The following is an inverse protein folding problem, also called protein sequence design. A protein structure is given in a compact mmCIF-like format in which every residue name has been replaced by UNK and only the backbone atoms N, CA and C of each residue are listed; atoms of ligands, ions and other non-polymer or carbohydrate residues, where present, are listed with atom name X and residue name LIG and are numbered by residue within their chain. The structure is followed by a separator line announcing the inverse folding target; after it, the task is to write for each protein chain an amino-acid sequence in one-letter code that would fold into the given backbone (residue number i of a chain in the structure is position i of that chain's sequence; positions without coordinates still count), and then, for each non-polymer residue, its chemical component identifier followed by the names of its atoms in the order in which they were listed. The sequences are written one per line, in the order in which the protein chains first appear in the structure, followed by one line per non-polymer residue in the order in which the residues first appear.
data_IF_029552387279
#
_entry.id   IF_029552387279
#
_cell.length_a   1.000
_cell.length_b   1.000
_cell.length_c   1.000
_cell.angle_alpha   90.00
_cell.angle_beta   90.00
_cell.angle_gamma   90.00
#
_symmetry.space_group_name_H-M   'P 1'
#
loop_
_entity.id
_entity.type
_entity.pdbx_description
1 polymer ?
#
# COMPACT_ATOMS: atom_id res chain seq x y z
N UNK A 1 9.90 -4.47 -18.99
CA UNK A 1 9.90 -4.48 -17.88
C UNK A 1 10.27 -3.28 -17.65
N UNK A 2 9.19 -2.15 -16.87
CA UNK A 2 10.01 -1.45 -16.35
C UNK A 2 10.82 -1.63 -14.78
N UNK A 3 11.64 -0.86 -14.61
CA UNK A 3 12.63 -0.86 -13.95
C UNK A 3 11.65 -0.74 -12.19
N UNK A 4 11.26 -1.65 -11.41
CA UNK A 4 10.76 -1.47 -10.02
C UNK A 4 11.64 -0.79 -9.75
N UNK A 5 11.41 0.51 -8.90
CA UNK A 5 12.50 1.44 -8.44
C UNK A 5 11.71 1.27 -6.71
N UNK A 6 12.67 0.41 -5.71
CA UNK A 6 12.09 0.04 -4.44
C UNK A 6 12.28 1.14 -3.67
N UNK A 7 13.07 2.33 -4.15
CA UNK A 7 13.23 3.95 -3.74
C UNK A 7 12.31 4.40 -3.72
N UNK A 8 11.05 4.57 -4.32
CA UNK A 8 9.66 5.04 -4.95
C UNK A 8 8.56 3.99 -4.10
N UNK A 9 8.92 3.08 -3.18
CA UNK A 9 8.12 2.38 -2.58
C UNK A 9 7.61 3.33 -1.53
N UNK A 10 7.03 3.84 -0.62
CA UNK A 10 6.49 4.32 0.61
C UNK A 10 5.62 2.96 1.65
N UNK A 11 5.90 2.62 2.64
CA UNK A 11 5.38 1.88 3.03
C UNK A 11 4.76 2.25 4.26
N UNK A 12 3.24 1.76 4.47
CA UNK A 12 2.90 2.51 5.70
C UNK A 12 2.00 1.74 6.65
N UNK A 13 2.28 1.93 7.48
CA UNK A 13 1.47 0.27 8.64
C UNK A 13 0.54 1.19 9.33
N UNK A 14 -0.82 0.71 9.57
CA UNK A 14 -2.12 1.48 9.87
C UNK A 14 -2.35 0.81 11.23
N UNK A 15 -2.45 1.36 12.28
CA UNK A 15 -2.71 0.54 13.33
C UNK A 15 -4.28 0.29 13.63
N UNK A 16 -4.18 -0.77 14.03
CA UNK A 16 -3.94 -0.93 15.02
C UNK A 16 -2.66 -2.34 15.09
N UNK A 17 -2.61 -3.00 13.42
CA UNK A 17 -1.13 -3.79 13.09
C UNK A 17 -0.34 -3.33 13.04
N UNK A 18 0.50 -3.90 14.23
CA UNK A 18 1.97 -3.14 14.91
C UNK A 18 3.22 -4.16 13.92
N UNK A 19 3.90 -3.32 13.60
CA UNK A 19 5.12 -4.01 13.15
C UNK A 19 5.68 -5.20 13.78
N UNK A 20 5.81 -5.12 14.83
CA UNK A 20 5.76 -6.05 15.83
C UNK A 20 5.51 -7.70 16.19
N UNK A 21 4.73 -7.71 16.20
CA UNK A 21 3.53 -9.05 15.77
C UNK A 21 2.95 -9.28 14.69
N UNK A 22 2.79 -10.72 14.11
CA UNK A 22 2.51 -11.38 13.13
C UNK A 22 0.77 -10.98 13.43
N UNK A 23 0.48 -9.80 12.64
CA UNK A 23 -1.09 -9.91 12.51
C UNK A 23 -1.97 -11.01 12.28
N UNK A 24 -2.29 -12.30 12.50
CA UNK A 24 -3.71 -12.71 11.97
C UNK A 24 -4.44 -11.92 10.81
N UNK A 25 -4.54 -12.29 10.00
CA UNK A 25 -5.14 -11.13 8.84
C UNK A 25 -4.46 -10.13 8.51
N UNK A 26 -3.43 -9.89 8.17
CA UNK A 26 -2.54 -8.54 7.58
C UNK A 26 -3.07 -8.16 6.00
N UNK A 27 -3.59 -7.42 6.00
CA UNK A 27 -3.83 -7.01 4.43
C UNK A 27 -2.78 -6.40 4.06
N UNK A 28 -2.52 -6.32 2.74
CA UNK A 28 -1.85 -5.50 1.97
C UNK A 28 -2.70 -4.76 0.79
N UNK A 29 -2.78 -3.62 0.86
CA UNK A 29 -2.79 -2.52 0.15
C UNK A 29 -1.98 -2.12 -1.11
N UNK A 30 -1.29 -2.62 -2.50
CA UNK A 30 -0.43 -2.00 -2.90
C UNK A 30 -1.11 -0.56 -3.94
N UNK A 31 -0.95 0.73 -3.67
CA UNK A 31 -1.50 1.18 -4.61
C UNK A 31 -0.18 1.87 -5.79
N UNK A 32 -0.55 2.14 -7.17
CA UNK A 32 0.80 2.59 -7.72
C UNK A 32 -0.05 3.41 -8.54
N UNK A 33 0.86 5.00 -7.97
CA UNK A 33 0.48 6.25 -8.64
C UNK A 33 1.23 6.64 -10.27
N UNK A 34 0.65 6.28 -11.38
CA UNK A 34 0.76 6.54 -12.56
C UNK A 34 1.16 7.87 -13.07
N UNK A 35 0.45 8.91 -12.15
CA UNK A 35 1.09 10.18 -12.03
C UNK A 35 2.58 10.31 -11.67
N UNK A 36 2.90 10.09 -10.32
CA UNK A 36 4.23 10.49 -9.92
C UNK A 36 5.39 9.04 -9.85
N UNK A 37 4.82 7.90 -10.53
CA UNK A 37 5.19 6.96 -10.81
C UNK A 37 5.77 5.99 -9.29
N UNK A 38 5.06 7.00 -8.57
CA UNK A 38 5.41 6.39 -6.83
C UNK A 38 4.21 5.08 -6.30
N UNK A 39 4.96 4.57 -5.83
CA UNK A 39 4.45 2.98 -5.06
C UNK A 39 3.96 3.44 -3.45
N UNK A 40 2.89 2.87 -3.03
CA UNK A 40 2.12 3.45 -1.89
C UNK A 40 2.13 2.16 -1.54
N UNK A 41 2.28 1.09 -0.31
CA UNK A 41 1.89 0.08 0.04
C UNK A 41 1.66 0.05 1.40
N UNK A 42 0.48 0.46 2.05
CA UNK A 42 -0.08 -0.35 3.21
C UNK A 42 -0.53 -1.46 4.14
N UNK A 43 -0.56 -1.59 5.13
CA UNK A 43 -0.15 -2.43 5.38
C UNK A 43 -1.04 -2.57 6.92
N UNK A 44 -1.89 -3.23 7.04
CA UNK A 44 -3.29 -3.17 8.28
C UNK A 44 -3.71 -4.56 8.73
N UNK A 45 -4.63 -4.47 9.68
CA UNK A 45 -5.72 -5.41 9.54
C UNK A 45 -6.90 -5.45 8.26
N UNK A 46 -7.12 -4.11 8.20
CA UNK A 46 -8.04 -3.74 6.43
C UNK A 46 -7.24 -3.87 5.60
N UNK A 47 -8.20 -3.42 4.41
CA UNK A 47 -7.52 -2.90 3.31
C UNK A 47 -7.89 -1.41 3.58
N UNK A 48 -6.88 -0.86 3.18
CA UNK A 48 -6.73 0.87 3.09
C UNK A 48 -7.59 1.28 1.49
N UNK A 49 -8.78 1.40 2.10
CA UNK A 49 -9.50 2.11 0.87
C UNK A 49 -9.60 3.32 0.54
N UNK A 50 -8.92 4.38 1.70
CA UNK A 50 -8.77 5.08 1.48
C UNK A 50 -7.49 5.94 0.23
N UNK A 51 -6.38 4.90 0.11
CA UNK A 51 -5.30 5.00 -1.23
C UNK A 51 -5.59 4.17 -2.33
N UNK A 52 -7.13 3.19 -2.45
CA UNK A 52 -7.40 2.78 -3.29
C UNK A 52 -8.49 4.11 -3.66
N UNK A 53 -7.71 4.75 -4.99
CA UNK A 53 -8.38 5.08 -5.60
C UNK A 53 -9.93 4.66 -6.89
N UNK A 54 -11.19 4.61 -6.62
CA UNK A 54 -11.54 3.98 -7.38
C UNK A 54 -12.24 4.82 -8.42
N UNK A 55 -12.02 6.13 -8.77
CA UNK A 55 -12.35 6.66 -9.79
C UNK A 55 -11.39 6.63 -10.96
N UNK A 56 -10.08 5.93 -10.64
CA UNK A 56 -9.30 5.82 -11.32
C UNK A 56 -9.10 4.68 -11.85
N UNK A 57 -10.25 3.48 -11.68
CA UNK A 57 -10.31 2.41 -12.27
C UNK A 57 -11.35 2.52 -13.19
N UNK A 58 -11.33 3.67 -14.11
CA UNK A 58 -12.22 3.43 -15.10
C UNK A 58 -11.47 3.56 -16.43
#
# INVERSE_FOLDING_TARGET
MSEFKPEKLTVTYLPPASIFNPVDNRKYTLTHSDTTGELFLSIGCHFDLEKINPSMRD
#
